data_IF_151487859758
#
_entry.id   IF_151487859758
#
_cell.length_a   1.000
_cell.length_b   1.000
_cell.length_c   1.000
_cell.angle_alpha   90.00
_cell.angle_beta   90.00
_cell.angle_gamma   90.00
#
_symmetry.space_group_name_H-M   'P 1'
#
loop_
_entity.id
_entity.type
_entity.pdbx_description
1 polymer ?
#
# COMPACT_ATOMS: atom_id res chain seq x y z
N UNK A 1 -34.92 36.00 12.23
CA UNK A 1 -33.61 36.38 11.92
C UNK A 1 -33.02 34.80 12.28
N UNK A 2 -33.21 33.76 11.33
CA UNK A 2 -32.93 32.71 11.28
C UNK A 2 -31.33 32.64 11.25
N UNK A 3 -30.28 31.98 12.10
CA UNK A 3 -28.94 31.91 12.03
C UNK A 3 -28.51 30.38 11.07
N UNK A 4 -28.49 30.67 9.82
CA UNK A 4 -28.21 29.13 9.18
C UNK A 4 -26.66 28.99 9.88
N UNK A 5 -26.22 27.85 10.79
CA UNK A 5 -24.86 27.86 11.17
C UNK A 5 -23.95 26.71 9.61
N UNK A 6 -23.59 26.73 8.94
CA UNK A 6 -22.62 26.48 8.34
C UNK A 6 -21.64 25.15 9.36
N UNK A 7 -22.24 24.65 9.01
CA UNK A 7 -21.30 23.39 9.47
C UNK A 7 -20.16 22.45 8.39
N UNK A 8 -18.75 22.65 8.25
CA UNK A 8 -17.61 22.58 7.78
C UNK A 8 -17.16 21.39 8.35
N UNK A 9 -17.41 20.19 6.95
CA UNK A 9 -16.96 19.15 7.60
C UNK A 9 -15.29 19.17 7.19
N UNK A 10 -14.61 19.27 8.14
CA UNK A 10 -13.55 19.06 7.86
C UNK A 10 -13.05 17.21 7.80
N UNK A 11 -12.69 17.12 6.55
CA UNK A 11 -12.20 15.63 6.35
C UNK A 11 -10.90 15.56 6.81
N UNK A 12 -10.87 14.50 7.83
CA UNK A 12 -9.20 14.32 7.85
C UNK A 12 -8.13 13.69 7.08
N UNK A 13 -6.79 14.21 7.02
CA UNK A 13 -6.19 13.59 6.14
C UNK A 13 -6.49 12.03 6.51
N UNK A 14 -6.59 11.11 5.02
CA UNK A 14 -6.34 9.89 5.51
C UNK A 14 -4.71 9.73 5.89
N UNK A 15 -4.88 8.89 7.59
CA UNK A 15 -3.39 8.79 8.44
C UNK A 15 -2.89 7.50 7.28
N UNK A 16 -1.58 8.14 7.40
CA UNK A 16 -0.57 6.93 6.34
C UNK A 16 -0.22 5.93 7.12
N UNK A 17 -0.83 6.05 8.77
CA UNK A 17 -0.43 4.82 9.71
C UNK A 17 -1.36 3.71 9.28
N UNK A 18 -2.74 3.48 8.44
CA UNK A 18 -3.07 2.37 8.54
C UNK A 18 -2.45 1.06 7.36
N UNK A 19 -1.12 1.64 6.72
CA UNK A 19 -1.09 0.71 5.14
C UNK A 19 -0.05 -0.21 6.75
N UNK A 20 0.07 -1.16 6.09
CA UNK A 20 0.44 -2.47 6.10
C UNK A 20 1.85 -2.89 4.67
N UNK A 21 3.12 -3.24 5.38
CA UNK A 21 3.85 -3.37 4.85
C UNK A 21 3.83 -4.89 4.42
N UNK A 22 3.96 -5.12 3.29
CA UNK A 22 4.29 -6.32 2.58
C UNK A 22 5.45 -6.96 1.24
N UNK A 23 4.90 -8.36 1.29
CA UNK A 23 6.52 -8.13 0.23
C UNK A 23 6.52 -7.64 -1.12
N UNK A 24 7.25 -6.97 -1.94
CA UNK A 24 7.28 -6.31 -2.96
C UNK A 24 7.55 -5.06 -2.65
N UNK A 25 6.68 -4.28 -1.47
CA UNK A 25 7.39 -3.29 -1.13
C UNK A 25 8.45 -2.66 -1.30
N UNK A 26 9.12 -1.67 -1.73
CA UNK A 26 10.65 -0.82 -1.89
C UNK A 26 10.39 -0.05 -0.67
N UNK A 27 11.24 0.01 1.07
CA UNK A 27 11.24 1.29 1.58
C UNK A 27 12.87 1.54 1.97
N UNK A 28 13.00 2.73 2.65
CA UNK A 28 14.27 3.11 2.90
C UNK A 28 13.76 3.46 4.22
N UNK A 29 15.35 3.05 4.68
CA UNK A 29 15.74 3.14 6.06
C UNK A 29 16.54 4.09 6.15
N UNK A 30 16.66 5.60 6.57
CA UNK A 30 17.83 6.47 6.81
C UNK A 30 18.05 6.33 8.67
N UNK A 31 19.11 6.03 8.90
CA UNK A 31 19.84 6.35 10.09
C UNK A 31 20.60 7.69 10.03
N UNK A 32 19.93 8.92 11.01
CA UNK A 32 20.82 10.59 10.60
C UNK A 32 22.39 10.28 10.98
N UNK A 33 23.14 10.79 10.47
CA UNK A 33 24.79 10.56 10.67
C UNK A 33 25.30 9.65 10.22
N UNK A 34 24.87 8.27 10.03
CA UNK A 34 25.00 6.83 9.81
C UNK A 34 24.68 6.27 8.82
N UNK A 35 25.59 6.29 7.25
CA UNK A 35 25.45 5.59 6.18
C UNK A 35 25.43 4.32 5.72
N UNK A 36 26.16 3.73 6.64
CA UNK A 36 26.55 2.55 6.88
C UNK A 36 25.52 1.50 7.05
N UNK A 37 24.43 2.48 7.83
CA UNK A 37 23.22 2.04 8.51
C UNK A 37 22.00 2.00 8.16
N UNK A 38 22.45 3.15 6.74
CA UNK A 38 21.01 3.77 5.82
C UNK A 38 20.67 2.77 4.13
N UNK A 39 20.15 2.18 4.09
CA UNK A 39 19.38 1.75 2.94
C UNK A 39 18.30 1.33 2.16
N UNK A 40 18.32 1.18 1.35
CA UNK A 40 16.80 1.25 0.21
C UNK A 40 16.81 0.22 0.26
N UNK A 41 15.59 -0.65 0.04
CA UNK A 41 15.93 -2.61 -0.06
C UNK A 41 14.22 -2.45 -0.95
N UNK A 42 14.07 -3.35 -1.55
CA UNK A 42 12.29 -4.02 -1.80
C UNK A 42 12.58 -5.72 -0.89
N UNK A 43 11.25 -5.53 -0.07
CA UNK A 43 10.88 -6.72 0.94
C UNK A 43 10.64 -7.79 -0.08
N UNK A 44 11.24 -9.17 0.58
CA UNK A 44 11.13 -10.41 -0.06
C UNK A 44 9.77 -10.84 -0.25
N UNK A 45 9.62 -12.08 -0.44
CA UNK A 45 8.39 -12.82 -0.78
C UNK A 45 7.60 -13.43 0.98
N UNK A 46 8.74 -12.92 2.13
CA UNK A 46 8.24 -13.74 3.09
C UNK A 46 8.09 -12.24 3.52
N UNK A 47 7.96 -10.64 2.99
CA UNK A 47 8.07 -9.55 3.64
C UNK A 47 9.30 -9.55 4.96
N UNK A 48 10.55 -10.06 4.84
CA UNK A 48 11.62 -9.97 5.19
C UNK A 48 12.91 -9.32 4.99
N UNK A 49 13.73 -8.52 5.80
CA UNK A 49 15.15 -8.55 4.84
C UNK A 49 16.34 -8.48 6.09
N UNK A 50 17.23 -8.45 5.67
CA UNK A 50 18.76 -8.32 6.62
C UNK A 50 19.12 -7.07 6.59
N UNK A 51 19.28 -6.94 7.84
CA UNK A 51 19.83 -5.66 8.34
C UNK A 51 21.16 -5.48 9.15
N UNK A 52 22.03 -4.60 8.74
CA UNK A 52 23.19 -4.74 9.49
C UNK A 52 23.12 -4.49 11.13
N UNK A 53 24.10 -5.81 11.50
CA UNK A 53 24.23 -5.96 12.72
C UNK A 53 22.72 -6.23 13.83
N UNK A 54 21.73 -6.48 13.13
CA UNK A 54 20.74 -6.96 13.69
C UNK A 54 19.94 -8.00 12.91
N UNK A 55 20.33 -8.76 11.64
CA UNK A 55 20.11 -9.69 11.11
C UNK A 55 18.91 -9.61 10.21
N UNK A 56 18.01 -10.75 10.22
CA UNK A 56 16.96 -10.31 9.53
C UNK A 56 15.75 -9.55 10.53
N UNK A 57 15.13 -9.06 10.11
CA UNK A 57 14.03 -8.26 10.19
C UNK A 57 12.75 -8.54 9.65
N UNK A 58 11.70 -8.55 10.17
CA UNK A 58 10.24 -9.32 9.49
C UNK A 58 9.39 -7.69 9.65
N UNK A 59 9.46 -7.18 8.24
CA UNK A 59 8.07 -6.28 8.27
C UNK A 59 6.74 -6.45 7.40
N UNK A 60 6.40 -7.52 7.58
CA UNK A 60 5.37 -7.93 6.76
C UNK A 60 4.34 -7.79 7.57
N UNK A 61 2.94 -7.40 7.43
CA UNK A 61 2.07 -6.47 8.28
C UNK A 61 2.12 -5.36 9.19
N UNK A 62 3.71 -5.24 9.35
CA UNK A 62 3.96 -4.31 10.00
C UNK A 62 3.25 -2.90 9.90
N UNK A 63 3.31 -1.59 10.23
CA UNK A 63 3.47 -0.54 9.71
C UNK A 63 4.64 0.52 9.48
N UNK A 64 4.68 1.57 9.07
CA UNK A 64 5.56 2.01 8.79
C UNK A 64 6.64 2.75 10.50
N UNK A 65 5.71 2.98 11.24
CA UNK A 65 6.11 3.35 12.59
C UNK A 65 6.35 2.04 13.01
N UNK A 66 5.83 1.32 13.20
CA UNK A 66 6.57 -0.27 14.25
C UNK A 66 7.66 -0.94 13.42
N UNK A 67 8.02 -0.99 12.17
CA UNK A 67 8.91 -0.96 11.47
C UNK A 67 10.76 -0.34 12.18
N UNK A 68 10.11 1.51 11.77
CA UNK A 68 10.87 2.58 12.39
C UNK A 68 11.40 2.09 14.02
N UNK A 69 10.19 1.97 14.72
CA UNK A 69 10.14 1.65 16.45
C UNK A 69 11.59 0.68 16.39
N UNK A 70 11.06 -1.18 15.58
CA UNK A 70 11.79 -2.03 16.09
C UNK A 70 13.78 -1.78 15.43
N UNK A 71 13.55 -1.11 14.20
CA UNK A 71 15.01 -0.77 13.80
C UNK A 71 15.52 0.61 15.38
N UNK A 72 15.43 1.05 15.61
CA UNK A 72 15.30 2.06 16.61
C UNK A 72 15.94 1.29 17.88
N UNK A 73 15.11 0.41 18.28
CA UNK A 73 15.39 -0.10 19.60
C UNK A 73 16.67 -1.52 19.55
N UNK A 74 16.37 -1.86 18.49
CA UNK A 74 17.30 -2.86 17.79
C UNK A 74 19.20 -2.25 17.65
N UNK A 75 19.21 -1.05 17.06
CA UNK A 75 20.17 -0.50 16.95
C UNK A 75 20.74 0.23 18.56
N UNK A 76 19.60 0.73 19.09
CA UNK A 76 19.91 1.46 20.66
C UNK A 76 20.63 0.50 21.87
N UNK A 77 20.36 -0.91 21.60
CA UNK A 77 20.93 -1.46 22.70
C UNK A 77 22.68 -1.78 22.89
N UNK A 78 23.07 -2.28 21.17
CA UNK A 78 24.59 -2.22 21.69
C UNK A 78 25.76 -1.56 20.49
N UNK A 79 24.72 -0.78 19.95
CA UNK A 79 25.04 -0.11 18.45
C UNK A 79 25.42 1.53 18.50
N UNK A 80 24.14 1.98 18.70
CA UNK A 80 24.31 3.74 18.95
C UNK A 80 23.88 4.52 20.36
N UNK A 81 23.66 5.31 21.19
CA UNK A 81 23.62 5.45 22.22
C UNK A 81 22.02 6.34 21.96
N UNK A 82 21.84 7.07 20.83
CA UNK A 82 20.94 7.89 20.48
C UNK A 82 20.07 7.23 18.79
N UNK A 83 20.17 6.26 18.22
CA UNK A 83 19.47 6.67 16.83
C UNK A 83 18.74 7.14 16.60
N UNK A 84 18.65 8.19 15.22
CA UNK A 84 17.71 8.49 14.21
C UNK A 84 17.37 8.01 13.50
N UNK A 85 15.79 7.05 13.52
CA UNK A 85 15.90 6.32 12.48
C UNK A 85 14.46 6.74 11.86
N UNK A 86 14.59 6.95 10.33
CA UNK A 86 13.59 7.28 9.36
C UNK A 86 12.75 6.35 8.67
N UNK A 87 11.98 5.50 8.37
CA UNK A 87 11.58 4.45 7.47
C UNK A 87 10.77 5.29 6.46
N UNK A 88 10.65 5.13 5.51
CA UNK A 88 9.77 5.76 4.26
C UNK A 88 9.63 4.80 3.31
N UNK A 89 7.90 4.50 2.87
CA UNK A 89 7.77 3.75 1.53
C UNK A 89 8.82 4.32 0.37
N UNK A 90 9.71 3.91 -0.28
CA UNK A 90 10.07 4.33 -1.83
C UNK A 90 8.79 3.93 -3.05
N UNK A 91 8.45 2.54 -3.16
CA UNK A 91 7.36 2.31 -3.63
C UNK A 91 6.74 1.05 -3.42
N UNK A 92 5.28 1.68 -3.33
CA UNK A 92 4.37 0.29 -2.98
C UNK A 92 4.36 -0.78 -4.51
N UNK A 93 4.51 -2.03 -3.81
CA UNK A 93 4.03 -3.80 -4.27
C UNK A 93 2.46 -3.00 -5.23
N UNK A 94 2.96 -3.54 -6.77
CA UNK A 94 1.72 -3.60 -7.64
C UNK A 94 0.29 -3.98 -7.31
N UNK A 95 -0.58 -3.82 -7.80
CA UNK A 95 -1.84 -4.21 -7.72
C UNK A 95 -2.10 -5.18 -8.90
N UNK A 96 -3.21 -5.99 -9.21
CA UNK A 96 -3.63 -6.32 -10.55
C UNK A 96 -5.00 -6.15 -10.71
N UNK A 97 -5.33 -6.16 -11.88
CA UNK A 97 -7.00 -6.37 -12.51
C UNK A 97 -6.67 -6.90 -13.55
N UNK A 98 -8.12 -7.50 -13.65
CA UNK A 98 -8.08 -8.52 -14.41
C UNK A 98 -9.61 -8.67 -14.64
N UNK A 99 -10.25 -9.82 -15.46
CA UNK A 99 -11.68 -9.65 -16.25
C UNK A 99 -12.16 -8.76 -17.27
N UNK A 100 -12.90 -8.00 -17.55
CA UNK A 100 -13.23 -7.10 -18.66
C UNK A 100 -12.51 -5.91 -18.82
N UNK A 101 -11.20 -6.09 -19.24
CA UNK A 101 -10.53 -4.75 -19.08
C UNK A 101 -9.57 -5.23 -20.53
N UNK A 102 -9.33 -4.07 -20.95
CA UNK A 102 -8.10 -4.50 -22.48
C UNK A 102 -6.89 -4.43 -22.00
N UNK A 103 -6.35 -4.45 -20.93
CA UNK A 103 -5.01 -5.22 -20.41
C UNK A 103 -4.76 -5.06 -19.02
N UNK A 104 -5.21 -6.74 -19.28
CA UNK A 104 -5.09 -7.14 -18.12
C UNK A 104 -3.46 -7.09 -17.46
N UNK A 105 -3.16 -7.22 -16.22
CA UNK A 105 -1.90 -7.88 -15.51
C UNK A 105 -1.90 -6.86 -14.48
N UNK A 106 -0.47 -6.65 -14.38
CA UNK A 106 0.16 -6.04 -12.93
C UNK A 106 0.33 -4.41 -13.31
N UNK A 107 -0.31 -3.47 -12.01
CA UNK A 107 0.00 -2.36 -12.06
C UNK A 107 0.57 -1.50 -11.10
N UNK A 108 1.85 -0.65 -11.38
CA UNK A 108 1.80 0.27 -10.03
C UNK A 108 1.18 0.64 -9.11
N UNK A 109 1.15 0.92 -8.07
CA UNK A 109 0.03 1.57 -7.16
C UNK A 109 0.37 3.15 -6.66
N UNK A 110 -0.57 3.71 -6.69
CA UNK A 110 -0.27 5.04 -5.77
C UNK A 110 -1.57 5.81 -5.11
N UNK A 111 -1.35 6.53 -3.90
CA UNK A 111 -2.41 6.60 -2.83
C UNK A 111 -3.30 7.20 -3.79
N UNK A 112 -4.47 6.50 -2.83
CA UNK A 112 -5.87 7.33 -3.47
C UNK A 112 -6.29 6.82 -4.71
N UNK A 113 -6.02 5.45 -5.26
CA UNK A 113 -6.44 4.87 -6.30
C UNK A 113 -7.49 4.75 -6.25
N UNK A 114 -8.15 4.39 -7.01
CA UNK A 114 -9.60 3.95 -7.02
C UNK A 114 -9.68 2.84 -8.48
N UNK A 115 -11.13 2.18 -8.57
CA UNK A 115 -11.36 1.17 -9.28
C UNK A 115 -11.61 1.90 -10.83
N UNK A 116 -11.91 3.16 -10.71
CA UNK A 116 -12.50 3.84 -11.97
C UNK A 116 -11.12 4.08 -12.48
N UNK A 117 -10.09 5.15 -11.77
CA UNK A 117 -8.70 5.26 -12.31
C UNK A 117 -7.67 3.52 -12.68
N UNK A 118 -7.59 2.43 -11.69
CA UNK A 118 -7.52 1.22 -12.19
C UNK A 118 -7.68 1.01 -13.55
N UNK A 119 -8.77 0.85 -13.74
CA UNK A 119 -9.52 0.77 -15.02
C UNK A 119 -9.20 1.17 -16.24
N UNK A 120 -8.77 2.99 -16.05
CA UNK A 120 -8.20 3.67 -17.20
C UNK A 120 -6.92 2.99 -17.31
N UNK A 121 -6.06 3.19 -16.06
CA UNK A 121 -4.45 2.78 -16.63
C UNK A 121 -4.66 1.25 -17.27
N UNK A 122 -6.02 0.37 -17.37
CA UNK A 122 -5.59 -0.70 -17.88
C UNK A 122 -6.09 -0.92 -19.10
N UNK A 123 -6.39 0.50 -19.64
CA UNK A 123 -6.81 1.45 -21.01
C UNK A 123 -8.24 1.22 -21.06
N UNK A 124 -8.91 1.03 -20.08
CA UNK A 124 -10.78 0.95 -20.03
C UNK A 124 -10.88 -0.61 -20.20
N UNK A 125 -12.82 -0.36 -20.36
CA UNK A 125 -13.39 -1.68 -20.22
C UNK A 125 -13.37 -2.13 -21.73
N UNK A 126 -13.81 -3.53 -21.86
CA UNK A 126 -14.27 -4.11 -23.28
C UNK A 126 -15.51 -4.03 -23.03
N UNK A 127 -15.84 -4.30 -24.27
CA UNK A 127 -17.47 -4.11 -24.87
C UNK A 127 -18.62 -5.56 -23.93
N UNK A 128 -17.82 -6.02 -23.24
CA UNK A 128 -18.39 -7.01 -22.36
C UNK A 128 -18.57 -6.69 -20.90
N UNK A 129 -18.23 -5.74 -20.57
CA UNK A 129 -18.07 -5.46 -19.30
C UNK A 129 -19.47 -4.75 -18.46
N UNK A 130 -19.49 -5.04 -17.94
CA UNK A 130 -20.26 -4.64 -16.75
C UNK A 130 -20.19 -3.23 -16.08
N UNK A 131 -21.25 -2.34 -16.61
CA UNK A 131 -21.05 -1.06 -16.07
C UNK A 131 -20.94 -0.68 -14.53
N UNK A 132 -20.90 -1.49 -13.45
CA UNK A 132 -20.97 -1.05 -12.15
C UNK A 132 -20.63 -2.26 -11.23
N UNK A 133 -20.20 -3.52 -11.92
CA UNK A 133 -20.43 -4.80 -11.20
C UNK A 133 -18.39 -4.93 -11.12
N UNK A 134 -17.81 -4.55 -9.80
CA UNK A 134 -16.65 -5.21 -9.74
C UNK A 134 -16.25 -6.02 -8.84
N UNK A 135 -15.07 -6.78 -8.65
CA UNK A 135 -15.37 -7.71 -7.26
C UNK A 135 -13.26 -7.10 -6.90
N UNK A 136 -13.31 -7.48 -5.55
CA UNK A 136 -12.02 -6.86 -5.26
C UNK A 136 -11.64 -8.03 -3.98
N UNK A 137 -10.42 -8.46 -4.41
CA UNK A 137 -9.70 -9.55 -3.62
C UNK A 137 -8.75 -8.69 -2.79
N UNK A 138 -8.69 -8.47 -1.74
CA UNK A 138 -7.94 -7.60 -0.55
C UNK A 138 -6.42 -8.61 -0.30
N UNK A 139 -5.12 -8.45 -0.67
CA UNK A 139 -4.42 -9.01 0.07
C UNK A 139 -4.60 -9.48 1.36
N UNK A 140 -3.82 -11.13 1.60
CA UNK A 140 -3.82 -11.90 2.92
C UNK A 140 -5.60 -11.98 3.54
N UNK A 141 -6.59 -11.85 2.36
CA UNK A 141 -8.33 -11.80 2.33
C UNK A 141 -8.63 -13.31 1.23
N UNK A 142 -9.61 -14.03 1.74
CA UNK A 142 -9.88 -15.85 1.34
C UNK A 142 -11.66 -14.90 0.58
N UNK A 143 -11.94 -13.49 1.16
CA UNK A 143 -13.08 -13.08 0.72
C UNK A 143 -13.27 -12.03 -0.38
N UNK A 144 -14.25 -12.67 -1.33
CA UNK A 144 -13.94 -11.42 -2.84
C UNK A 144 -15.71 -10.07 -1.83
N UNK A 145 -14.83 -8.97 -2.57
CA UNK A 145 -15.94 -8.09 -1.83
C UNK A 145 -16.55 -7.84 -3.02
N UNK A 146 -17.66 -7.20 -2.98
CA UNK A 146 -18.27 -6.45 -4.29
C UNK A 146 -17.86 -4.99 -3.99
N UNK A 147 -17.53 -3.90 -5.18
CA UNK A 147 -17.05 -3.24 -5.83
C UNK A 147 -17.47 -2.09 -6.48
N UNK A 148 -17.25 -0.59 -6.08
CA UNK A 148 -17.72 0.10 -7.19
C UNK A 148 -16.82 0.80 -7.62
N UNK A 149 -17.19 1.72 -8.91
CA UNK A 149 -15.62 2.54 -9.49
C UNK A 149 -15.52 3.17 -8.04
N UNK A 150 -15.90 4.14 -7.00
CA UNK A 150 -15.20 5.12 -5.92
C UNK A 150 -14.45 3.86 -5.22
N UNK A 151 -14.59 2.59 -5.16
CA UNK A 151 -13.78 1.63 -4.27
C UNK A 151 -12.30 2.19 -4.40
N UNK A 152 -11.82 2.44 -3.61
CA UNK A 152 -10.68 2.59 -3.45
C UNK A 152 -9.47 1.05 -3.28
N UNK A 153 -8.66 1.00 -4.17
CA UNK A 153 -7.75 -0.15 -4.35
C UNK A 153 -6.76 0.25 -3.60
N UNK A 154 -5.98 -0.86 -3.15
CA UNK A 154 -4.71 -1.28 -2.11
C UNK A 154 -3.61 -1.13 -2.48
N UNK A 155 -2.61 -1.61 -2.53
CA UNK A 155 -1.21 -2.31 -2.74
C UNK A 155 -1.49 -3.95 -2.46
N UNK A 156 -1.10 -4.81 -3.64
CA UNK A 156 -1.71 -6.32 -2.79
C UNK A 156 -3.18 -6.53 -3.41
N UNK A 157 -3.82 -5.75 -3.64
CA UNK A 157 -4.99 -5.95 -4.72
C UNK A 157 -5.24 -6.69 -5.82
N UNK A 158 -6.51 -8.05 -5.93
CA UNK A 158 -6.59 -8.07 -7.14
C UNK A 158 -8.03 -7.53 -7.54
N UNK A 159 -8.40 -6.45 -8.18
CA UNK A 159 -9.88 -6.12 -9.26
C UNK A 159 -10.03 -6.78 -10.49
N UNK A 160 -11.27 -7.36 -10.11
CA UNK A 160 -11.99 -8.26 -11.10
C UNK A 160 -13.24 -7.43 -11.69
N UNK A 161 -13.01 -7.18 -12.89
CA UNK A 161 -14.25 -6.46 -14.05
C UNK A 161 -14.82 -7.50 -14.37
N UNK A 162 -16.19 -7.16 -13.77
CA UNK A 162 -17.03 -8.81 -14.03
C UNK A 162 -17.69 -8.34 -15.73
N UNK A 163 -18.02 -9.80 -16.64
CA UNK A 163 -18.74 -9.46 -17.32
C UNK A 163 -20.35 -8.61 -17.17
N UNK A 164 -20.69 -8.06 -18.17
CA UNK A 164 -22.53 -7.33 -18.07
C UNK A 164 -23.32 -8.64 -18.23
N UNK A 165 -24.26 -8.58 -17.62
CA UNK A 165 -25.85 -9.60 -18.21
C UNK A 165 -26.55 -8.76 -19.62
N UNK A 166 -26.22 -9.51 -20.48
CA UNK A 166 -26.94 -8.91 -21.78
C UNK A 166 -28.55 -9.69 -21.80
#
# INVERSE_FOLDING_TARGET
MLLIGLLVSFQAPADTNDYLLGAGDEIRIQVYQEDDLSMELRLDESGTFDYPYLGTITANKRSLDQLQQTVTEGLLQDILVNPNVNVSIVKYRDFYIGGEVKKVGSYPYQPGLTIKQAINLAGGTTEWASSSKYEILREGSNLIQSAGNNTAVRPGDTVTILEGLF
#
